data_IF_714448402892
#
_entry.id   IF_714448402892
#
_cell.length_a   1.000
_cell.length_b   1.000
_cell.length_c   1.000
_cell.angle_alpha   90.00
_cell.angle_beta   90.00
_cell.angle_gamma   90.00
#
_symmetry.space_group_name_H-M   'P 1'
#
loop_
_entity.id
_entity.type
_entity.pdbx_description
1 polymer ?
#
# COMPACT_ATOMS: atom_id res chain seq x y z
N UNK A 1 3.96 7.98 -26.57
CA UNK A 1 5.47 8.37 -26.22
C UNK A 1 6.02 9.67 -26.12
N UNK A 2 4.97 10.17 -24.30
CA UNK A 2 5.02 11.33 -24.21
C UNK A 2 6.83 11.98 -24.11
N UNK A 3 7.23 12.81 -24.57
CA UNK A 3 8.23 13.39 -24.59
C UNK A 3 8.80 13.40 -23.13
N UNK A 4 9.66 12.62 -22.55
CA UNK A 4 9.42 13.22 -21.22
C UNK A 4 10.95 13.95 -21.36
N UNK A 5 11.35 15.51 -20.83
CA UNK A 5 12.34 16.37 -21.21
C UNK A 5 13.05 15.90 -19.62
N UNK A 6 14.27 15.75 -20.20
CA UNK A 6 16.00 15.46 -19.56
C UNK A 6 15.33 16.86 -18.38
N UNK A 7 15.16 16.03 -17.27
CA UNK A 7 15.45 17.48 -15.71
C UNK A 7 16.76 17.46 -15.16
N UNK A 8 17.58 15.67 -15.50
CA UNK A 8 18.95 15.99 -14.37
C UNK A 8 19.30 15.35 -15.49
N UNK A 9 20.93 16.56 -15.87
CA UNK A 9 21.40 16.79 -17.18
C UNK A 9 22.78 16.11 -15.94
N UNK A 10 23.55 15.04 -17.07
CA UNK A 10 24.91 14.68 -16.74
C UNK A 10 24.97 12.99 -16.00
N UNK A 11 23.87 12.77 -16.06
CA UNK A 11 23.76 11.08 -15.94
C UNK A 11 23.97 10.69 -16.94
N UNK A 12 24.86 9.54 -16.66
CA UNK A 12 25.23 8.46 -18.20
C UNK A 12 24.75 7.04 -18.03
N UNK A 13 24.37 6.40 -19.04
CA UNK A 13 23.52 4.98 -18.75
C UNK A 13 24.85 3.92 -18.14
N UNK A 14 26.41 4.55 -17.98
CA UNK A 14 26.69 3.41 -17.08
C UNK A 14 27.03 3.60 -15.76
N UNK A 15 26.88 4.75 -15.66
CA UNK A 15 26.46 5.16 -13.87
C UNK A 15 25.59 4.11 -13.05
N UNK A 16 25.74 4.13 -11.90
CA UNK A 16 25.40 2.83 -10.56
C UNK A 16 23.88 3.23 -10.95
N UNK A 17 23.36 2.25 -10.35
CA UNK A 17 21.78 2.47 -10.23
C UNK A 17 21.11 3.25 -9.52
N UNK A 18 21.85 4.05 -8.94
CA UNK A 18 21.45 5.28 -7.80
C UNK A 18 21.30 6.24 -8.64
N UNK A 19 22.04 6.48 -9.28
CA UNK A 19 22.31 7.69 -10.33
C UNK A 19 20.93 7.66 -11.24
N UNK A 20 20.66 6.56 -11.51
CA UNK A 20 19.15 6.01 -12.81
C UNK A 20 18.76 6.26 -11.81
N UNK A 21 17.97 5.76 -10.30
CA UNK A 21 16.89 6.34 -9.92
C UNK A 21 17.07 7.58 -9.57
N UNK A 22 18.15 7.97 -9.47
CA UNK A 22 17.91 10.08 -9.28
C UNK A 22 17.52 10.99 -10.28
N UNK A 23 18.11 10.42 -11.56
CA UNK A 23 17.47 10.88 -12.80
C UNK A 23 15.86 10.80 -12.96
N UNK A 24 15.44 9.48 -12.50
CA UNK A 24 13.82 9.10 -12.33
C UNK A 24 12.72 10.15 -11.66
N UNK A 25 13.51 10.37 -10.77
CA UNK A 25 12.91 10.99 -9.73
C UNK A 25 12.71 13.06 -10.04
N UNK A 26 13.88 13.03 -10.95
CA UNK A 26 13.76 14.08 -11.43
C UNK A 26 12.91 14.56 -12.82
N UNK A 27 12.97 13.56 -13.30
CA UNK A 27 11.94 13.70 -14.94
C UNK A 27 10.95 13.28 -14.56
N UNK A 28 10.64 12.97 -13.59
CA UNK A 28 8.98 12.81 -12.90
C UNK A 28 8.63 13.72 -12.17
N UNK A 29 9.30 14.83 -11.51
CA UNK A 29 9.35 15.99 -11.40
C UNK A 29 9.00 15.58 -9.55
N UNK A 30 9.11 14.48 -9.04
CA UNK A 30 8.99 14.12 -7.69
C UNK A 30 10.20 14.05 -6.50
N UNK A 31 11.24 15.30 -6.39
CA UNK A 31 12.57 15.68 -6.00
C UNK A 31 11.75 15.91 -4.53
N UNK A 32 12.34 14.96 -3.76
CA UNK A 32 12.14 15.34 -2.18
C UNK A 32 14.03 15.22 -1.37
N UNK A 33 13.78 16.47 -0.41
CA UNK A 33 15.52 16.38 0.11
C UNK A 33 15.46 16.20 1.40
N UNK A 34 15.95 15.43 2.15
CA UNK A 34 15.96 15.59 3.60
C UNK A 34 17.44 15.37 4.10
N UNK A 35 17.90 16.18 5.11
CA UNK A 35 19.30 16.71 5.33
C UNK A 35 19.21 16.52 7.07
N UNK A 36 20.21 15.06 7.13
CA UNK A 36 20.33 15.21 8.65
C UNK A 36 22.09 14.03 9.14
N UNK A 37 22.46 14.36 9.80
CA UNK A 37 23.75 13.66 10.03
C UNK A 37 24.70 13.83 8.78
N UNK A 38 24.79 14.49 8.41
CA UNK A 38 25.89 15.09 7.46
C UNK A 38 25.54 14.15 6.26
N UNK A 39 24.42 13.51 5.98
CA UNK A 39 23.57 12.83 4.52
C UNK A 39 22.72 13.16 4.75
N UNK A 40 22.06 12.95 2.70
CA UNK A 40 21.16 13.35 1.92
C UNK A 40 20.23 12.25 1.72
N UNK A 41 19.11 12.28 2.08
CA UNK A 41 17.93 11.26 1.76
C UNK A 41 16.78 11.53 0.72
N UNK A 42 16.43 10.68 0.22
CA UNK A 42 15.99 11.38 -1.49
C UNK A 42 14.46 10.10 -1.05
N UNK A 43 13.51 10.28 -1.01
CA UNK A 43 12.76 8.92 -1.56
C UNK A 43 12.44 8.94 -3.10
N UNK A 44 12.62 7.25 -3.26
CA UNK A 44 12.37 7.17 -4.14
C UNK A 44 11.17 6.34 -4.49
N UNK A 45 10.58 5.32 -3.65
CA UNK A 45 9.32 4.59 -3.29
C UNK A 45 9.00 4.07 -2.12
N UNK A 46 7.85 4.68 -1.74
CA UNK A 46 7.57 4.67 -0.25
C UNK A 46 6.09 4.40 -0.04
N UNK A 47 5.82 3.00 0.29
CA UNK A 47 4.69 2.38 0.08
C UNK A 47 4.16 0.94 1.70
N UNK A 48 3.06 0.83 1.87
CA UNK A 48 3.01 0.08 2.66
C UNK A 48 3.89 -1.41 2.88
N UNK A 49 4.31 -1.66 1.53
CA UNK A 49 4.89 -3.39 1.56
C UNK A 49 6.37 -3.12 1.21
N UNK A 50 6.71 -1.85 0.60
CA UNK A 50 8.09 -1.50 0.81
C UNK A 50 8.57 0.10 0.81
N UNK A 51 9.58 0.03 1.31
CA UNK A 51 10.65 1.85 1.65
C UNK A 51 12.15 1.44 0.56
N UNK A 52 11.94 2.59 -0.26
CA UNK A 52 13.23 2.36 -1.09
C UNK A 52 13.31 4.33 -1.32
N UNK A 53 14.42 4.23 -0.46
CA UNK A 53 15.20 5.53 -0.55
C UNK A 53 17.24 5.69 -0.98
N UNK A 54 17.22 6.87 -1.54
CA UNK A 54 18.85 6.90 -1.61
C UNK A 54 18.89 7.88 -0.53
N UNK A 55 20.44 7.26 -0.01
CA UNK A 55 21.41 7.71 0.95
C UNK A 55 22.58 8.54 0.11
N UNK A 56 22.49 9.74 0.41
CA UNK A 56 23.84 10.47 -0.69
C UNK A 56 24.73 10.51 0.69
N UNK A 57 25.90 9.79 0.94
CA UNK A 57 26.87 9.59 1.69
C UNK A 57 27.60 11.02 1.87
N UNK A 58 28.65 11.30 2.80
CA UNK A 58 28.86 12.51 3.82
C UNK A 58 28.58 13.53 2.67
N UNK A 59 27.40 13.91 2.92
CA UNK A 59 26.50 15.63 1.97
C UNK A 59 26.65 16.50 2.73
N UNK A 60 26.95 17.47 1.92
CA UNK A 60 27.04 18.32 2.52
C UNK A 60 26.05 19.53 1.43
N UNK A 61 25.52 20.71 2.12
CA UNK A 61 24.75 21.31 0.99
C UNK A 61 24.67 22.93 1.10
N UNK A 62 24.77 23.52 0.41
CA UNK A 62 25.16 25.17 0.38
C UNK A 62 24.05 26.05 -0.57
N UNK A 63 23.32 26.94 0.36
CA UNK A 63 22.03 27.16 -0.49
C UNK A 63 21.12 26.57 0.52
N UNK A 64 19.30 26.59 0.45
CA UNK A 64 18.83 25.69 0.82
C UNK A 64 17.35 25.31 -0.32
N UNK A 65 16.86 23.99 0.21
CA UNK A 65 16.22 23.58 -0.07
C UNK A 65 14.76 23.67 0.32
N UNK A 66 14.13 24.42 -0.47
CA UNK A 66 12.38 24.84 -0.11
C UNK A 66 11.09 23.73 0.03
N UNK A 67 10.92 23.38 0.61
CA UNK A 67 9.93 21.97 0.88
C UNK A 67 8.60 22.58 0.55
N UNK A 68 7.73 21.84 -0.54
CA UNK A 68 6.70 22.30 -0.96
C UNK A 68 6.58 23.16 -2.23
N UNK A 69 8.01 23.42 -2.97
CA UNK A 69 7.83 24.47 -3.66
C UNK A 69 7.22 23.73 -5.07
N UNK A 70 6.09 24.13 -5.77
CA UNK A 70 5.43 23.85 -6.40
C UNK A 70 6.13 23.87 -8.26
N UNK A 71 7.30 24.77 -8.27
CA UNK A 71 7.52 24.83 -9.84
C UNK A 71 8.55 23.90 -10.05
N UNK A 72 8.84 23.69 -11.03
CA UNK A 72 9.34 22.60 -11.93
C UNK A 72 10.86 22.68 -11.31
N UNK A 73 11.74 21.50 -10.84
CA UNK A 73 12.64 21.17 -10.59
C UNK A 73 13.84 20.54 -11.33
N UNK A 74 14.86 21.20 -11.85
CA UNK A 74 16.12 20.60 -12.52
C UNK A 74 17.34 20.50 -12.22
N UNK A 75 18.34 19.48 -12.57
CA UNK A 75 19.80 19.52 -12.25
C UNK A 75 20.86 19.16 -12.71
N UNK A 76 21.76 19.22 -12.29
CA UNK A 76 22.99 19.59 -13.17
C UNK A 76 23.83 18.58 -12.16
N UNK A 77 24.45 17.10 -12.83
CA UNK A 77 25.43 16.44 -12.03
C UNK A 77 25.98 16.44 -12.52
N UNK A 78 27.68 16.71 -12.26
CA UNK A 78 29.16 17.10 -12.18
C UNK A 78 29.74 16.32 -11.14
N UNK A 79 31.09 15.19 -11.16
CA UNK A 79 32.26 14.89 -10.20
C UNK A 79 33.34 15.81 -10.70
N UNK A 80 34.23 15.92 -9.32
CA UNK A 80 35.09 16.82 -8.90
C UNK A 80 36.18 15.68 -7.64
N UNK A 81 37.65 15.81 -8.57
CA UNK A 81 38.55 15.24 -7.52
C UNK A 81 37.54 13.87 -6.99
N UNK A 82 36.67 13.19 -7.13
CA UNK A 82 36.36 12.25 -6.76
C UNK A 82 34.56 12.39 -5.85
N UNK A 83 34.26 13.55 -5.38
CA UNK A 83 32.66 14.01 -5.03
C UNK A 83 31.98 14.32 -6.20
N UNK A 84 30.73 14.02 -5.66
CA UNK A 84 29.47 14.36 -6.69
C UNK A 84 28.96 15.77 -6.34
N UNK A 85 28.81 16.45 -7.12
CA UNK A 85 28.52 17.37 -7.09
C UNK A 85 27.34 17.99 -7.98
N UNK A 86 26.00 17.75 -6.99
CA UNK A 86 24.43 18.06 -7.77
C UNK A 86 24.04 19.52 -7.49
N UNK A 87 23.66 20.19 -8.38
CA UNK A 87 23.03 21.43 -8.91
C UNK A 87 21.72 21.34 -9.15
N UNK A 88 21.05 21.76 -7.60
CA UNK A 88 19.54 21.64 -7.89
C UNK A 88 18.91 22.97 -8.43
N UNK A 89 18.30 23.52 -8.84
CA UNK A 89 17.14 24.76 -9.54
C UNK A 89 15.57 23.93 -8.95
N UNK A 90 14.88 24.99 -8.21
CA UNK A 90 13.78 24.74 -7.97
C UNK A 90 12.97 26.66 -8.56
N UNK A 91 12.83 25.97 -9.79
CA UNK A 91 12.66 27.38 -10.69
C UNK A 91 13.07 27.71 -10.76
N UNK A 92 12.70 28.99 -11.01
CA UNK A 92 14.58 30.48 -11.47
C UNK A 92 15.19 30.87 -10.43
N UNK A 93 14.66 31.17 -9.69
CA UNK A 93 15.23 31.66 -8.22
C UNK A 93 15.89 30.99 -7.05
N UNK A 94 15.51 29.57 -7.17
CA UNK A 94 16.17 29.19 -6.04
C UNK A 94 16.87 28.07 -6.29
N UNK A 95 18.11 28.11 -5.91
CA UNK A 95 19.42 27.37 -6.37
C UNK A 95 20.18 26.27 -5.05
N UNK A 96 20.23 25.50 -4.84
CA UNK A 96 21.11 24.69 -4.27
C UNK A 96 21.98 23.96 -4.68
N UNK A 97 23.03 23.36 -3.84
CA UNK A 97 24.22 22.32 -4.19
C UNK A 97 24.73 21.42 -3.29
N UNK A 98 24.27 20.37 -3.54
CA UNK A 98 24.45 19.18 -2.62
C UNK A 98 25.93 18.94 -2.96
N UNK A 99 27.03 18.38 -2.55
CA UNK A 99 27.69 17.88 -2.78
C UNK A 99 27.83 16.28 -1.51
N UNK A 100 28.58 15.32 -2.38
CA UNK A 100 28.18 13.74 -1.90
C UNK A 100 29.69 12.87 -2.38
N UNK A 101 29.45 11.80 -1.14
CA UNK A 101 30.82 10.93 -2.19
C UNK A 101 29.97 10.12 -2.95
N UNK A 102 29.49 9.74 -2.71
CA UNK A 102 28.24 8.20 -2.98
C UNK A 102 26.89 7.91 -3.23
N UNK A 103 25.97 7.70 -4.06
CA UNK A 103 24.69 7.54 -3.52
C UNK A 103 24.47 6.14 -3.24
N UNK A 104 24.18 5.41 -1.89
CA UNK A 104 23.74 4.21 -1.17
C UNK A 104 22.41 4.27 -1.43
N UNK A 105 21.84 3.15 -2.32
CA UNK A 105 20.26 2.48 -2.33
C UNK A 105 20.04 1.48 -1.10
N UNK A 106 18.56 2.65 -0.46
CA UNK A 106 18.36 1.68 0.80
C UNK A 106 16.74 1.19 0.21
N UNK A 107 16.56 -0.47 0.12
CA UNK A 107 15.45 -0.97 0.02
C UNK A 107 15.14 -2.02 0.59
N UNK A 108 13.80 -2.04 1.16
CA UNK A 108 13.21 -3.26 2.56
C UNK A 108 12.01 -3.41 2.03
N UNK A 109 11.15 -4.30 1.72
CA UNK A 109 9.95 -4.57 2.27
C UNK A 109 9.59 -4.96 3.30
N UNK A 110 8.35 -5.15 3.93
CA UNK A 110 7.50 -5.63 4.78
C UNK A 110 6.27 -6.04 4.85
N UNK A 111 6.27 -6.62 6.15
CA UNK A 111 4.43 -6.77 6.45
C UNK A 111 3.57 -5.78 6.04
N UNK A 112 2.35 -5.99 5.32
CA UNK A 112 1.45 -5.06 4.61
C UNK A 112 0.36 -5.75 5.05
N UNK A 113 -0.05 -6.94 5.53
CA UNK A 113 -1.10 -7.76 5.81
C UNK A 113 -1.79 -7.04 7.18
N UNK A 114 -1.45 -5.81 7.58
CA UNK A 114 -2.40 -5.86 8.84
C UNK A 114 -2.39 -4.56 9.02
N UNK A 115 -2.10 -3.29 7.27
CA UNK A 115 -2.43 -2.24 7.29
C UNK A 115 -3.50 -1.63 6.91
N UNK A 116 -4.30 -1.15 7.22
CA UNK A 116 -5.29 0.08 6.09
C UNK A 116 -5.69 0.76 7.14
N UNK A 117 -5.61 2.11 6.21
CA UNK A 117 -5.93 3.56 6.49
C UNK A 117 -6.63 4.51 5.77
N UNK A 118 -7.00 3.54 4.69
CA UNK A 118 -8.17 4.72 3.37
C UNK A 118 -9.79 4.27 3.66
N UNK A 119 -10.24 4.44 4.62
CA UNK A 119 -11.35 4.51 4.85
C UNK A 119 -12.49 5.44 4.07
N UNK A 120 -13.18 5.15 3.66
CA UNK A 120 -14.62 5.65 2.99
C UNK A 120 -16.12 5.68 3.67
N UNK A 121 -15.88 6.84 4.46
CA UNK A 121 -16.91 6.82 5.61
C UNK A 121 -18.48 6.68 4.96
N UNK A 122 -19.25 5.85 5.14
CA UNK A 122 -20.58 6.14 4.53
C UNK A 122 -20.47 5.21 3.22
N UNK A 123 -19.93 4.92 2.48
CA UNK A 123 -19.39 3.91 1.25
C UNK A 123 -19.69 2.46 1.37
N UNK A 124 -19.05 1.98 2.78
CA UNK A 124 -19.21 0.12 3.25
C UNK A 124 -18.26 -0.27 2.21
N UNK A 125 -18.41 -1.96 2.31
CA UNK A 125 -17.45 -2.67 1.46
C UNK A 125 -15.47 -2.51 1.49
N UNK A 126 -15.49 -1.77 3.19
CA UNK A 126 -13.83 -1.42 3.23
C UNK A 126 -13.39 -2.74 3.82
N UNK A 127 -13.85 -4.25 4.04
CA UNK A 127 -13.23 -5.70 3.46
C UNK A 127 -12.97 -5.26 1.76
N UNK A 128 -13.35 -5.22 1.08
CA UNK A 128 -12.60 -5.32 -0.40
C UNK A 128 -12.17 -4.00 -0.33
N UNK A 129 -12.43 -2.51 0.06
CA UNK A 129 -11.70 -1.82 -0.30
C UNK A 129 -10.06 -2.17 0.31
N UNK A 130 -9.77 -2.67 1.59
CA UNK A 130 -8.39 -3.17 1.55
C UNK A 130 -7.99 -3.71 0.91
N UNK A 131 -8.46 -4.96 0.66
CA UNK A 131 -7.55 -5.99 -0.55
C UNK A 131 -7.51 -4.89 -1.74
N UNK A 132 -8.00 -4.70 -2.46
CA UNK A 132 -7.98 -3.72 -3.65
C UNK A 132 -6.15 -2.70 -3.04
N UNK A 133 -6.55 -2.36 -2.13
CA UNK A 133 -5.47 -1.74 -1.48
C UNK A 133 -4.30 -1.95 -1.24
N UNK A 134 -4.19 -3.07 -0.75
CA UNK A 134 -2.95 -4.25 -0.46
C UNK A 134 -2.71 -4.43 -1.70
N UNK A 135 -3.20 -4.97 -2.56
CA UNK A 135 -2.88 -5.37 -3.55
C UNK A 135 -2.23 -4.45 -5.06
N UNK A 136 -2.95 -3.59 -5.06
CA UNK A 136 -2.18 -2.53 -5.50
C UNK A 136 -0.73 -1.80 -5.39
N UNK A 137 -0.41 -1.76 -3.77
CA UNK A 137 0.64 -1.75 -3.23
C UNK A 137 1.64 -2.52 -4.14
N UNK A 138 1.21 -4.44 -4.07
CA UNK A 138 2.12 -5.15 -4.24
C UNK A 138 2.43 -5.09 -6.09
N UNK A 139 1.36 -4.63 -6.47
CA UNK A 139 1.36 -4.25 -7.74
C UNK A 139 2.62 -2.90 -8.21
N UNK A 140 2.53 -2.24 -7.52
CA UNK A 140 3.67 -1.03 -7.73
C UNK A 140 4.52 -1.32 -7.27
N UNK A 141 5.09 -2.63 -6.13
CA UNK A 141 6.05 -2.60 -6.02
C UNK A 141 6.69 -3.55 -7.08
N UNK A 142 5.65 -4.30 -7.53
CA UNK A 142 6.46 -5.14 -8.70
C UNK A 142 6.68 -4.32 -10.14
N UNK A 143 5.97 -3.34 -10.30
CA UNK A 143 6.25 -2.54 -11.30
C UNK A 143 7.38 -1.39 -11.34
N UNK A 144 7.54 -1.13 -10.18
CA UNK A 144 9.18 -0.27 -9.94
C UNK A 144 10.25 -1.01 -9.70
N UNK A 145 10.14 -2.32 -9.15
CA UNK A 145 11.50 -3.39 -8.76
C UNK A 145 11.46 -4.81 -9.19
N UNK A 146 10.55 -4.97 -10.32
CA UNK A 146 10.45 -6.46 -10.92
C UNK A 146 10.25 -7.20 -10.23
N UNK A 147 10.33 -8.73 -10.69
CA UNK A 147 10.04 -9.99 -10.15
C UNK A 147 10.60 -10.47 -8.69
N UNK A 148 11.85 -9.82 -8.83
CA UNK A 148 12.80 -9.83 -7.81
C UNK A 148 12.63 -9.82 -6.09
N UNK A 149 11.82 -8.85 -6.24
CA UNK A 149 11.09 -8.18 -4.76
C UNK A 149 9.70 -8.65 -4.88
N UNK A 150 9.61 -9.47 -5.45
CA UNK A 150 8.06 -9.59 -5.49
C UNK A 150 8.00 -11.57 -5.34
N UNK A 151 7.31 -12.54 -4.29
CA UNK A 151 7.65 -13.39 -4.06
C UNK A 151 6.38 -14.39 -5.24
N UNK A 152 6.30 -15.52 -5.56
CA UNK A 152 5.71 -16.03 -6.94
C UNK A 152 4.37 -15.96 -6.68
N UNK A 153 3.73 -16.16 -4.58
CA UNK A 153 2.55 -15.96 -4.63
C UNK A 153 2.05 -14.36 -5.01
N UNK A 154 2.61 -13.43 -4.42
CA UNK A 154 2.76 -11.90 -4.71
C UNK A 154 2.25 -11.68 -6.43
N UNK A 155 3.05 -12.40 -6.64
CA UNK A 155 3.20 -12.01 -8.28
C UNK A 155 1.82 -12.62 -9.04
N UNK A 156 1.18 -13.75 -8.40
CA UNK A 156 0.02 -14.37 -8.69
C UNK A 156 -1.36 -13.15 -8.45
N UNK A 157 -0.97 -13.13 -7.16
CA UNK A 157 -2.07 -12.46 -6.61
C UNK A 157 -1.98 -11.00 -6.87
N UNK A 158 -1.33 -10.27 -7.56
CA UNK A 158 -1.44 -8.79 -7.56
C UNK A 158 -2.08 -8.44 -8.98
N UNK A 159 -2.09 -9.78 -9.53
CA UNK A 159 -2.73 -10.10 -11.08
C UNK A 159 -4.42 -9.64 -11.43
N UNK A 160 -4.88 -10.10 -9.73
CA UNK A 160 -6.37 -9.31 -9.54
C UNK A 160 -6.35 -8.05 -9.65
N UNK A 161 -5.17 -7.45 -9.18
CA UNK A 161 -6.06 -5.64 -9.94
C UNK A 161 -5.91 -5.81 -11.04
N UNK A 162 -5.85 -6.45 -12.02
CA UNK A 162 -5.70 -6.90 -13.63
C UNK A 162 -7.39 -7.21 -14.09
N UNK A 163 -8.19 -7.53 -13.32
CA UNK A 163 -9.27 -7.78 -13.30
C UNK A 163 -10.33 -6.82 -12.87
N UNK A 164 -10.93 -5.96 -13.63
CA UNK A 164 -11.85 -4.91 -13.38
C UNK A 164 -13.04 -4.64 -12.44
N UNK A 165 -13.98 -5.60 -12.18
CA UNK A 165 -14.77 -5.84 -11.35
C UNK A 165 -14.17 -6.15 -9.48
N UNK A 166 -12.88 -6.61 -9.70
CA UNK A 166 -12.26 -6.18 -8.42
C UNK A 166 -11.82 -4.81 -7.68
N UNK A 167 -11.61 -4.09 -8.77
CA UNK A 167 -11.27 -2.89 -8.00
C UNK A 167 -12.18 -2.11 -8.03
N UNK A 168 -13.14 -1.93 -8.23
CA UNK A 168 -15.09 -1.52 -8.00
C UNK A 168 -14.10 -0.62 -6.99
N UNK A 169 -14.16 -1.02 -5.85
CA UNK A 169 -14.30 -0.87 -4.12
C UNK A 169 -12.53 -0.20 -4.26
N UNK A 170 -11.94 0.60 -5.49
CA UNK A 170 -10.96 1.61 -4.85
C UNK A 170 -11.01 2.44 -3.80
N UNK A 171 -10.04 2.39 -3.07
CA UNK A 171 -10.10 4.00 -2.28
C UNK A 171 -10.42 5.31 -3.19
N UNK A 172 -9.46 5.61 -4.06
CA UNK A 172 -9.10 6.30 -4.65
C UNK A 172 -10.47 7.15 -5.75
N UNK A 173 -11.30 8.31 -5.78
CA UNK A 173 -12.05 8.42 -6.60
C UNK A 173 -11.90 8.39 -8.24
N UNK A 174 -10.70 8.61 -8.42
CA UNK A 174 -10.11 8.31 -10.07
C UNK A 174 -10.27 7.10 -10.71
N UNK A 175 -10.53 6.80 -11.77
CA UNK A 175 -10.54 5.59 -12.45
C UNK A 175 -9.33 5.41 -12.45
N UNK A 176 -8.73 3.55 -12.03
CA UNK A 176 -7.80 2.98 -12.23
C UNK A 176 -7.36 2.34 -13.50
N UNK A 177 -8.24 2.69 -14.25
CA UNK A 177 -8.03 1.92 -15.31
C UNK A 177 -6.78 2.44 -16.07
N UNK A 178 -6.25 3.63 -16.39
CA UNK A 178 -4.67 3.77 -16.56
C UNK A 178 -3.81 3.61 -16.33
N UNK A 179 -3.65 2.82 -15.41
CA UNK A 179 -2.95 2.14 -14.26
C UNK A 179 -2.40 0.71 -14.16
N UNK A 180 -3.95 0.11 -14.34
CA UNK A 180 -4.29 -1.31 -14.18
C UNK A 180 -5.11 -1.45 -15.79
N UNK A 181 -4.18 -2.23 -16.20
CA UNK A 181 -5.02 -3.41 -17.71
C UNK A 181 -5.88 -4.01 -17.19
N UNK A 182 -7.15 -4.33 -18.52
CA UNK A 182 -8.12 -5.36 -17.75
C UNK A 182 -7.61 -6.59 -18.63
N UNK A 183 -7.43 -7.63 -18.04
CA UNK A 183 -6.54 -8.72 -18.46
C UNK A 183 -7.19 -9.42 -18.46
N UNK A 184 -7.48 -10.64 -19.60
CA UNK A 184 -7.70 -12.47 -19.45
C UNK A 184 -7.00 -12.80 -17.98
N UNK A 185 -6.11 -12.88 -17.76
CA UNK A 185 -4.40 -13.39 -16.96
C UNK A 185 -5.38 -13.10 -15.71
N UNK A 186 -5.91 -11.17 -15.07
CA UNK A 186 -6.32 -11.16 -13.96
C UNK A 186 -7.94 -12.13 -13.55
N UNK A 187 -8.55 -11.90 -14.64
CA UNK A 187 -9.83 -12.87 -14.47
C UNK A 187 -9.60 -14.30 -13.93
N UNK A 188 -8.73 -15.11 -14.81
CA UNK A 188 -8.07 -16.07 -14.68
C UNK A 188 -7.58 -16.27 -13.58
N UNK A 189 -6.97 -15.81 -12.32
CA UNK A 189 -6.68 -15.90 -11.13
C UNK A 189 -7.77 -15.68 -10.28
N UNK A 190 -8.81 -15.03 -10.73
CA UNK A 190 -9.92 -14.77 -9.93
C UNK A 190 -11.01 -15.84 -9.85
N UNK A 191 -10.73 -16.80 -11.15
CA UNK A 191 -11.14 -17.79 -11.67
C UNK A 191 -11.12 -18.70 -10.15
N UNK A 192 -9.48 -18.87 -10.20
CA UNK A 192 -8.88 -20.02 -9.99
C UNK A 192 -8.97 -19.80 -8.22
N UNK A 193 -9.00 -18.80 -7.61
CA UNK A 193 -9.00 -18.53 -5.85
C UNK A 193 -10.60 -18.63 -5.64
N UNK A 194 -11.60 -18.51 -6.81
CA UNK A 194 -12.81 -19.04 -6.42
C UNK A 194 -12.96 -20.34 -6.53
N UNK A 195 -12.50 -21.09 -7.24
CA UNK A 195 -12.32 -22.64 -7.35
C UNK A 195 -11.60 -23.33 -6.11
N UNK A 196 -10.74 -22.09 -5.30
CA UNK A 196 -10.19 -22.43 -4.05
C UNK A 196 -11.22 -22.31 -2.63
N UNK A 197 -11.90 -21.45 -3.39
CA UNK A 197 -12.72 -20.77 -1.65
C UNK A 197 -14.13 -22.05 -2.06
N UNK A 198 -14.15 -22.76 -3.12
CA UNK A 198 -15.10 -23.33 -3.51
C UNK A 198 -16.36 -23.06 -3.99
N UNK A 199 -16.14 -21.59 -4.70
CA UNK A 199 -17.41 -20.82 -5.32
C UNK A 199 -17.15 -21.22 -6.55
N UNK A 200 -18.18 -22.36 -6.94
CA UNK A 200 -18.23 -22.92 -8.29
C UNK A 200 -18.82 -21.25 -9.06
N UNK A 201 -19.88 -20.76 -8.84
CA UNK A 201 -20.93 -19.34 -9.34
C UNK A 201 -19.59 -18.59 -9.60
N UNK A 202 -18.78 -17.96 -8.55
CA UNK A 202 -17.78 -16.48 -9.07
C UNK A 202 -16.62 -17.00 -9.64
N UNK A 203 -16.55 -19.21 -9.79
CA UNK A 203 -15.34 -19.16 -10.72
C UNK A 203 -15.83 -19.49 -12.33
N UNK A 204 -17.10 -19.45 -12.40
CA UNK A 204 -18.03 -19.59 -13.87
C UNK A 204 -18.16 -18.25 -14.23
N UNK A 205 -18.46 -17.36 -13.41
CA UNK A 205 -18.52 -15.81 -14.09
C UNK A 205 -17.11 -15.16 -13.99
N UNK A 206 -16.19 -15.73 -13.74
CA UNK A 206 -15.00 -15.15 -13.62
C UNK A 206 -14.48 -15.89 -14.85
N UNK A 207 -14.75 -17.48 -15.52
CA UNK A 207 -14.32 -18.02 -16.50
C UNK A 207 -15.38 -17.40 -17.96
N UNK A 208 -16.26 -16.74 -17.52
CA UNK A 208 -17.39 -16.38 -18.70
C UNK A 208 -16.31 -14.63 -19.00
N UNK A 209 -16.05 -13.78 -18.01
CA UNK A 209 -15.76 -12.56 -18.35
C UNK A 209 -14.04 -12.41 -18.70
N UNK A 210 -13.31 -13.73 -18.59
CA UNK A 210 -11.46 -13.99 -19.22
C UNK A 210 -12.04 -14.26 -20.67
N UNK A 211 -13.48 -14.69 -20.87
CA UNK A 211 -13.39 -14.94 -22.66
C UNK A 211 -14.44 -13.93 -23.05
N UNK A 212 -15.20 -13.09 -22.65
CA UNK A 212 -15.65 -11.98 -23.54
C UNK A 212 -15.73 -10.98 -21.86
N UNK A 213 -15.29 -9.84 -21.57
CA UNK A 213 -15.50 -8.99 -20.69
C UNK A 213 -16.18 -7.89 -20.96
N UNK A 214 -17.69 -8.41 -20.92
CA UNK A 214 -18.84 -7.44 -20.85
C UNK A 214 -19.42 -6.60 -19.55
N UNK A 215 -19.74 -5.35 -19.73
CA UNK A 215 -20.15 -4.50 -18.99
C UNK A 215 -21.54 -5.47 -17.85
N UNK A 216 -22.16 -5.83 -18.37
CA UNK A 216 -22.76 -6.37 -17.62
C UNK A 216 -22.69 -7.65 -16.38
N UNK A 217 -21.42 -8.26 -17.18
CA UNK A 217 -21.11 -9.16 -16.52
C UNK A 217 -20.31 -8.94 -14.99
N UNK A 218 -19.20 -7.90 -15.51
CA UNK A 218 -18.83 -6.77 -14.23
C UNK A 218 -19.62 -6.40 -13.21
N UNK A 219 -20.95 -5.71 -13.88
CA UNK A 219 -21.87 -5.68 -12.57
C UNK A 219 -22.17 -6.45 -12.19
N UNK A 220 -22.67 -7.44 -12.92
CA UNK A 220 -23.11 -9.22 -11.98
C UNK A 220 -22.44 -9.36 -11.06
N UNK A 221 -21.20 -9.34 -11.51
CA UNK A 221 -19.80 -9.91 -10.52
C UNK A 221 -19.70 -8.72 -9.45
N UNK A 222 -19.35 -7.66 -9.86
CA UNK A 222 -20.04 -6.68 -8.53
C UNK A 222 -20.95 -7.15 -7.51
N UNK A 223 -22.12 -7.20 -8.03
CA UNK A 223 -23.15 -7.20 -7.34
C UNK A 223 -23.38 -8.41 -6.57
N UNK A 224 -22.74 -9.95 -7.27
CA UNK A 224 -22.59 -10.89 -6.41
C UNK A 224 -21.30 -10.48 -5.43
N UNK A 225 -20.19 -10.34 -5.17
CA UNK A 225 -19.18 -10.06 -4.43
C UNK A 225 -19.65 -9.02 -3.12
N UNK A 226 -20.36 -7.94 -3.76
CA UNK A 226 -21.20 -7.38 -2.66
C UNK A 226 -22.07 -7.94 -1.12
N UNK A 227 -22.53 -9.12 -1.65
CA UNK A 227 -23.33 -10.31 -1.11
C UNK A 227 -22.39 -11.42 0.07
N UNK A 228 -22.90 -11.88 0.93
CA UNK A 228 -22.71 -12.14 2.09
C UNK A 228 -22.04 -14.06 1.12
N UNK A 229 -22.67 -14.30 -0.07
CA UNK A 229 -22.01 -15.60 -0.19
C UNK A 229 -20.66 -15.23 -1.45
N UNK A 230 -20.03 -14.02 -1.30
CA UNK A 230 -18.65 -14.25 -1.36
C UNK A 230 -17.96 -13.81 0.10
N UNK A 231 -18.30 -14.50 1.12
CA UNK A 231 -17.55 -14.21 2.09
C UNK A 231 -16.41 -15.02 2.07
N UNK A 232 -16.86 -16.09 1.79
CA UNK A 232 -15.82 -17.22 1.80
C UNK A 232 -14.10 -16.95 0.68
N UNK A 233 -15.07 -16.49 -0.61
CA UNK A 233 -13.86 -15.81 -1.16
C UNK A 233 -12.82 -14.37 -0.85
N UNK A 234 -13.69 -13.89 -0.25
CA UNK A 234 -12.89 -12.84 0.41
C UNK A 234 -11.88 -13.54 1.70
N UNK A 235 -12.38 -14.27 2.56
CA UNK A 235 -11.45 -14.60 3.41
C UNK A 235 -10.40 -15.39 2.87
N UNK A 236 -10.61 -15.92 1.63
CA UNK A 236 -9.80 -16.50 0.97
C UNK A 236 -8.30 -15.76 0.41
N UNK A 237 -8.69 -15.08 -0.30
CA UNK A 237 -7.98 -13.74 -0.76
C UNK A 237 -7.00 -13.23 0.52
N UNK A 238 -7.77 -13.11 1.57
CA UNK A 238 -7.07 -12.89 2.79
C UNK A 238 -5.93 -13.33 3.11
N UNK A 239 -6.23 -14.81 3.44
CA UNK A 239 -5.46 -15.60 4.07
C UNK A 239 -4.48 -16.01 2.87
N UNK A 240 -4.44 -15.52 1.82
CA UNK A 240 -3.52 -15.93 0.30
C UNK A 240 -2.23 -14.57 0.32
N UNK A 241 -2.92 -13.19 0.37
CA UNK A 241 -2.34 -12.06 0.84
C UNK A 241 -1.74 -12.35 2.31
N UNK A 242 -2.22 -12.65 3.37
CA UNK A 242 -1.69 -12.40 4.55
C UNK A 242 -0.15 -13.33 4.47
N UNK A 243 -0.56 -15.07 3.80
CA UNK A 243 0.38 -15.65 4.10
C UNK A 243 2.23 -15.73 2.99
N UNK A 244 1.81 -14.69 1.95
CA UNK A 244 2.68 -13.96 1.60
C UNK A 244 3.14 -12.57 2.06
N UNK A 245 2.83 -11.82 2.89
CA UNK A 245 2.80 -10.75 3.20
C UNK A 245 3.86 -10.96 4.60
N UNK A 246 3.49 -12.16 5.17
CA UNK A 246 4.66 -12.97 6.68
C UNK A 246 5.53 -13.28 5.99
N UNK A 247 5.93 -13.21 4.94
CA UNK A 247 7.29 -13.62 4.42
C UNK A 247 8.27 -12.46 4.51
N UNK A 248 7.88 -11.23 4.79
CA UNK A 248 8.62 -10.29 5.03
C UNK A 248 8.62 -9.93 6.28
N UNK A 249 10.06 -9.04 6.66
CA UNK A 249 10.01 -8.87 8.83
C UNK A 249 9.25 -7.40 8.71
N UNK A 250 8.65 -7.57 10.02
CA UNK A 250 8.04 -6.28 10.64
C UNK A 250 8.50 -5.31 10.45
N UNK A 251 7.92 -4.19 10.36
CA UNK A 251 8.73 -2.32 10.41
C UNK A 251 9.37 -2.23 12.12
N UNK A 252 10.30 -2.06 11.70
CA UNK A 252 11.29 -2.30 12.95
C UNK A 252 11.80 -0.30 13.00
N UNK A 253 11.18 -0.09 14.33
CA UNK A 253 11.11 1.59 14.41
C UNK A 253 12.01 2.10 15.43
N UNK A 254 12.81 1.07 16.27
CA UNK A 254 13.71 0.98 17.31
C UNK A 254 13.08 1.03 18.26
N UNK A 255 13.41 0.86 19.53
CA UNK A 255 13.32 0.06 21.02
C UNK A 255 12.17 1.13 21.61
N UNK A 256 12.13 1.82 21.29
CA UNK A 256 10.95 2.93 22.14
C UNK A 256 9.99 3.26 21.42
N UNK A 257 9.93 3.37 20.14
CA UNK A 257 8.45 3.45 19.32
C UNK A 257 7.81 1.42 19.54
N UNK A 258 9.25 0.68 18.83
CA UNK A 258 8.42 -0.40 19.30
C UNK A 258 7.80 -0.96 20.76
N UNK A 259 7.98 -0.70 21.75
CA UNK A 259 7.98 -0.85 23.12
C UNK A 259 6.27 -0.13 23.07
N UNK A 260 6.46 1.41 22.37
CA UNK A 260 5.19 2.08 22.68
C UNK A 260 3.94 1.29 21.77
N UNK A 261 4.31 0.48 20.67
CA UNK A 261 3.20 0.07 19.99
C UNK A 261 3.00 -1.61 20.29
N UNK A 262 3.49 -2.07 21.20
CA UNK A 262 3.37 -3.33 21.89
C UNK A 262 2.18 -2.64 23.27
N UNK A 263 2.51 -1.58 23.86
CA UNK A 263 1.48 -0.99 24.64
C UNK A 263 0.13 -0.72 24.52
N UNK A 264 0.24 -0.06 22.85
CA UNK A 264 -1.20 -0.03 22.38
C UNK A 264 -1.92 -1.11 22.22
N UNK A 265 -1.19 -2.04 21.60
CA UNK A 265 -1.44 -3.47 21.06
C UNK A 265 -2.45 -4.01 22.28
N UNK A 266 -1.42 -4.16 23.46
CA UNK A 266 -1.94 -4.78 24.55
C UNK A 266 -3.16 -3.75 25.64
N UNK A 267 -2.90 -2.90 25.29
CA UNK A 267 -4.45 -1.64 25.70
C UNK A 267 -5.23 -2.21 24.79
N UNK A 268 -5.29 -2.21 23.45
CA UNK A 268 -6.40 -2.30 22.78
C UNK A 268 -7.05 -3.70 23.16
N UNK A 269 -6.36 -4.48 23.33
CA UNK A 269 -6.65 -6.09 23.85
C UNK A 269 -7.39 -5.80 25.13
N UNK A 270 -6.86 -5.29 26.20
CA UNK A 270 -7.31 -5.61 27.48
C UNK A 270 -8.80 -4.57 27.46
N UNK A 271 -8.96 -3.32 26.57
CA UNK A 271 -9.93 -2.92 26.10
C UNK A 271 -11.20 -3.45 25.78
N UNK A 272 -10.61 -4.63 24.44
CA UNK A 272 -12.07 -5.27 24.39
C UNK A 272 -12.00 -6.28 25.03
N UNK A 273 -11.24 -7.12 26.26
CA UNK A 273 -11.79 -7.85 26.76
C UNK A 273 -12.85 -7.05 28.24
N UNK A 274 -12.42 -6.58 28.36
CA UNK A 274 -13.16 -5.36 29.20
C UNK A 274 -14.70 -5.41 28.84
N UNK A 275 -14.75 -4.85 27.55
CA UNK A 275 -16.19 -4.62 26.93
C UNK A 275 -16.59 -6.31 26.93
N UNK A 276 -16.18 -7.52 27.04
CA UNK A 276 -16.81 -8.80 27.20
C UNK A 276 -16.28 -9.35 25.70
N UNK A 277 -15.27 -9.06 25.12
CA UNK A 277 -14.69 -10.35 23.60
C UNK A 277 -13.97 -10.55 24.03
N UNK A 278 -14.13 -12.08 22.96
CA UNK A 278 -13.11 -13.06 23.92
C UNK A 278 -12.10 -12.75 22.73
N UNK A 279 -11.38 -13.62 22.39
CA UNK A 279 -9.73 -14.23 21.06
C UNK A 279 -8.51 -12.83 21.47
N UNK A 280 -7.74 -13.02 20.37
CA UNK A 280 -6.43 -12.28 20.81
C UNK A 280 -5.79 -11.53 19.74
N UNK A 281 -5.44 -10.56 19.88
CA UNK A 281 -5.05 -9.43 18.80
C UNK A 281 -4.46 -9.84 17.65
N UNK A 282 -5.09 -9.78 16.06
CA UNK A 282 -5.82 -9.01 16.12
C UNK A 282 -7.40 -9.15 15.86
N UNK A 283 -7.90 -10.14 16.44
CA UNK A 283 -9.08 -10.78 15.80
C UNK A 283 -10.04 -10.56 17.43
N UNK A 284 -10.74 -10.47 17.50
CA UNK A 284 -11.84 -10.57 18.87
C UNK A 284 -13.39 -11.00 18.21
N UNK A 285 -14.52 -11.70 19.32
CA UNK A 285 -15.54 -12.23 18.95
C UNK A 285 -16.27 -11.64 20.05
N UNK A 286 -17.41 -11.38 20.09
CA UNK A 286 -18.69 -11.25 21.01
C UNK A 286 -19.72 -11.66 20.69
N UNK A 287 -20.97 -12.15 21.20
CA UNK A 287 -22.16 -12.59 20.63
C UNK A 287 -23.06 -11.70 19.55
N UNK A 288 -22.63 -12.04 18.33
CA UNK A 288 -23.27 -11.36 17.33
C UNK A 288 -22.23 -10.26 16.48
N UNK A 289 -21.54 -10.34 17.00
CA UNK A 289 -20.27 -8.89 16.79
C UNK A 289 -18.60 -9.73 16.94
N UNK A 290 -18.31 -9.26 15.21
CA UNK A 290 -16.45 -9.43 15.30
C UNK A 290 -15.75 -8.36 15.36
N UNK A 291 -14.72 -7.94 15.77
CA UNK A 291 -13.59 -7.19 15.29
C UNK A 291 -12.56 -7.43 15.27
N UNK A 292 -12.10 -6.63 13.87
CA UNK A 292 -10.84 -6.92 13.03
C UNK A 292 -10.20 -5.88 13.34
N UNK A 293 -8.85 -5.30 14.48
CA UNK A 293 -8.06 -4.78 14.60
C UNK A 293 -7.06 -4.58 13.51
N UNK A 294 -6.92 -3.18 12.91
CA UNK A 294 -6.38 -2.95 11.68
C UNK A 294 -5.29 -1.91 11.82
N UNK A 295 -3.79 -1.95 11.45
CA UNK A 295 -2.92 -1.08 11.80
C UNK A 295 -2.96 -0.01 10.80
N UNK A 296 -2.47 1.33 11.61
CA UNK A 296 -1.88 2.36 10.23
C UNK A 296 -0.26 2.91 10.78
N UNK A 297 0.72 2.41 10.19
CA UNK A 297 2.28 2.59 10.48
C UNK A 297 3.04 3.85 9.30
N UNK A 298 3.57 4.47 10.64
CA UNK A 298 4.51 5.45 10.02
C UNK A 298 5.56 4.95 9.21
N UNK A 299 6.20 5.33 8.08
CA UNK A 299 7.73 4.88 7.78
C UNK A 299 8.68 4.78 8.39
N UNK A 300 9.24 3.83 7.87
CA UNK A 300 10.92 3.37 9.18
C UNK A 300 11.38 4.67 9.56
N UNK A 301 11.66 5.53 8.92
CA UNK A 301 12.43 6.95 8.55
C UNK A 301 11.09 8.08 8.84
N UNK A 302 10.91 8.10 9.99
CA UNK A 302 9.87 9.05 10.19
C UNK A 302 10.03 10.52 10.15
N UNK A 303 11.04 10.88 10.03
CA UNK A 303 11.40 12.55 8.88
C UNK A 303 11.01 12.39 7.63
N UNK A 304 11.04 11.66 7.26
CA UNK A 304 10.21 11.39 5.81
C UNK A 304 9.12 11.02 5.69
N UNK A 305 8.29 11.18 6.92
CA UNK A 305 6.82 11.55 6.78
C UNK A 305 6.17 13.08 6.14
N UNK A 306 5.25 13.19 5.84
CA UNK A 306 4.83 13.96 5.62
C UNK A 306 4.25 14.95 6.41
N UNK A 307 3.41 14.33 7.28
CA UNK A 307 3.11 14.67 8.68
C UNK A 307 3.37 14.10 9.50
N UNK A 308 2.89 14.62 11.20
CA UNK A 308 3.31 14.07 12.23
C UNK A 308 2.53 12.51 12.15
N UNK A 309 3.07 11.49 11.38
CA UNK A 309 1.97 10.49 11.56
C UNK A 309 2.48 9.24 12.58
N UNK A 310 1.21 8.98 13.22
CA UNK A 310 1.93 8.32 14.75
C UNK A 310 1.25 6.65 14.01
N UNK A 311 1.88 5.89 15.27
CA UNK A 311 1.13 4.35 14.47
C UNK A 311 -0.55 4.56 15.20
N UNK A 312 -1.29 3.74 14.84
CA UNK A 312 -2.80 3.81 14.97
C UNK A 312 -3.83 2.49 14.65
N UNK A 313 -4.38 2.63 15.73
CA UNK A 313 -5.18 1.34 15.60
C UNK A 313 -6.41 1.68 15.58
N UNK A 314 -7.05 1.00 13.90
CA UNK A 314 -8.75 1.19 13.95
C UNK A 314 -9.27 0.00 14.28
N UNK A 315 -10.33 0.01 14.44
CA UNK A 315 -11.20 -1.28 14.74
C UNK A 315 -12.59 -1.37 13.35
N UNK A 316 -12.01 -2.74 12.97
CA UNK A 316 -13.16 -2.90 11.83
C UNK A 316 -14.04 -3.72 12.45
N UNK A 317 -15.65 -3.34 12.75
CA UNK A 317 -16.56 -3.90 13.59
C UNK A 317 -17.42 -4.24 12.70
N UNK A 318 -18.15 -5.50 12.96
CA UNK A 318 -19.07 -6.21 12.15
C UNK A 318 -20.50 -7.02 12.81
N UNK A 319 -21.09 -6.62 12.82
CA UNK A 319 -22.83 -6.71 14.05
C UNK A 319 -23.68 -7.29 13.08
N UNK A 320 -24.10 -8.12 13.83
CA UNK A 320 -25.85 -8.91 13.81
C UNK A 320 -26.41 -8.09 14.33
N UNK A 321 -27.43 -7.34 13.41
CA UNK A 321 -28.47 -6.67 13.77
C UNK A 321 -29.91 -7.50 13.60
N UNK A 322 -29.77 -8.90 12.64
CA UNK A 322 -31.06 -9.80 12.74
C UNK A 322 -31.80 -10.33 14.05
N UNK A 323 -31.24 -10.16 15.27
CA UNK A 323 -31.91 -10.83 16.12
C UNK A 323 -31.51 -11.86 16.74
N UNK A 324 -30.82 -12.74 15.72
CA UNK A 324 -30.34 -14.10 15.75
C UNK A 324 -28.93 -14.30 16.47
N UNK A 325 -28.22 -13.08 16.30
CA UNK A 325 -26.75 -12.71 16.76
C UNK A 325 -26.14 -14.37 16.15
N UNK A 326 -26.22 -14.41 15.04
CA UNK A 326 -25.19 -15.62 14.03
C UNK A 326 -23.43 -15.00 14.15
N UNK A 327 -23.02 -16.10 14.37
CA UNK A 327 -21.46 -15.67 13.87
C UNK A 327 -21.86 -15.39 12.14
N UNK A 328 -21.07 -14.00 12.05
CA UNK A 328 -21.09 -13.53 10.69
C UNK A 328 -19.75 -13.64 10.35
N UNK A 329 -18.79 -14.10 11.32
CA UNK A 329 -17.24 -14.66 10.84
C UNK A 329 -16.49 -12.89 10.71
N UNK A 330 -15.29 -13.71 9.77
CA UNK A 330 -14.22 -12.45 9.30
C UNK A 330 -15.10 -11.41 8.60
N UNK A 331 -15.25 -10.21 9.28
CA UNK A 331 -15.12 -8.80 8.59
C UNK A 331 -16.84 -9.21 7.74
N UNK A 332 -18.21 -10.32 8.26
CA UNK A 332 -19.13 -10.78 7.55
C UNK A 332 -20.29 -9.50 7.47
N UNK A 333 -19.71 -8.21 8.47
CA UNK A 333 -20.79 -7.05 8.90
C UNK A 333 -20.63 -6.15 7.68
N UNK A 334 -19.72 -6.05 6.90
CA UNK A 334 -19.53 -5.06 5.34
C UNK A 334 -20.20 -5.54 4.58
N UNK A 335 -20.54 -7.05 4.21
CA UNK A 335 -21.45 -7.79 2.94
C UNK A 335 -22.72 -7.29 3.38
N UNK A 336 -23.73 -6.54 1.88
CA UNK A 336 -24.84 -6.15 1.76
C UNK A 336 -25.93 -7.42 2.28
N UNK A 337 -26.61 -7.11 3.36
CA UNK A 337 -27.37 -8.37 3.77
C UNK A 337 -28.47 -8.22 4.55
N UNK A 338 -29.44 -8.94 4.54
CA UNK A 338 -30.48 -8.55 5.68
C UNK A 338 -29.54 -8.57 7.32
N UNK A 339 -29.75 -7.47 8.59
CA UNK A 339 -29.09 -7.40 9.43
C UNK A 339 -27.51 -7.46 9.48
N UNK A 340 -26.71 -7.18 8.32
CA UNK A 340 -25.51 -7.31 8.97
C UNK A 340 -25.17 -5.65 8.63
N UNK A 341 -24.05 -5.21 9.64
CA UNK A 341 -23.78 -3.65 9.55
C UNK A 341 -22.47 -4.10 9.88
N UNK A 342 -21.63 -3.23 8.78
CA UNK A 342 -19.92 -3.19 8.99
C UNK A 342 -19.87 -1.79 9.18
N UNK A 343 -18.67 -1.52 10.15
CA UNK A 343 -18.65 0.21 10.82
C UNK A 343 -16.53 0.23 11.06
N UNK A 344 -16.14 1.04 11.24
CA UNK A 344 -14.63 1.74 11.10
C UNK A 344 -14.94 2.43 12.73
N UNK A 345 -14.32 1.78 13.35
CA UNK A 345 -14.36 2.43 15.35
C UNK A 345 -12.86 2.86 15.13
N UNK A 346 -12.47 4.44 16.02
CA UNK A 346 -11.26 3.85 16.89
C UNK A 346 -11.73 3.21 17.99
N UNK A 347 -9.88 3.15 18.92
CA UNK A 347 -10.11 2.05 20.17
C UNK A 347 -10.90 2.95 21.16
N UNK A 348 -10.79 3.80 20.89
CA UNK A 348 -10.99 4.85 22.44
C UNK A 348 -12.82 4.96 22.48
#
# INVERSE_FOLDING_TARGET
MTDYEEKLFGVTPEMEEGFQKLKEIFDKEVFELYLRQGQGYIPYMMNDALECYLVLKDCRCTGKYLKGYEESTFGYLSSEDGEEILVVHQGEENIFTLWFGKIQIKLKGYQYHRIGHFWLEGKGQEQWRRLVYMLGTVYDKYEYFGESMCTPGEQELMRLMEFRPFRYWSPIKESLDPYYPDTALGAAVMRKIAGLAGDRTMALLAGLYEKVPLIFLEKAIIWRMERPCSQKLYETILNLVSTESEKYPKRDYGTEMNERIGKERARTQEKLHCRGFQGEYPRFCKEGVEVLAVEEHPFTLVFMEWEKFDFRIRLMVSEDFSGKKKDLGLNGGFFKGKGREGRIEDVD
#
